data_IF_844753529293
#
_entry.id   IF_844753529293
#
_cell.length_a   1.000
_cell.length_b   1.000
_cell.length_c   1.000
_cell.angle_alpha   90.00
_cell.angle_beta   90.00
_cell.angle_gamma   90.00
#
_symmetry.space_group_name_H-M   'P 1'
#
loop_
_entity.id
_entity.type
_entity.pdbx_description
1 polymer ?
#
# COMPACT_ATOMS: atom_id res chain seq x y z
N UNK A 1 -5.33 27.17 -23.68
CA UNK A 1 -6.49 26.46 -23.00
C UNK A 1 -7.33 26.81 -21.55
N UNK A 2 -8.03 26.62 -21.56
CA UNK A 2 -8.78 26.93 -19.87
C UNK A 2 -8.15 25.99 -18.51
N UNK A 3 -6.92 26.31 -18.27
CA UNK A 3 -6.56 25.69 -17.09
C UNK A 3 -7.54 25.59 -15.88
N UNK A 4 -8.34 26.25 -15.82
CA UNK A 4 -9.62 25.99 -14.26
C UNK A 4 -10.48 25.11 -14.66
N UNK A 5 -11.09 25.35 -15.97
CA UNK A 5 -12.29 24.23 -16.35
C UNK A 5 -11.41 22.92 -16.37
N UNK A 6 -10.38 22.64 -17.46
CA UNK A 6 -10.02 21.16 -17.29
C UNK A 6 -9.44 20.93 -15.59
N UNK A 7 -9.21 21.71 -14.99
CA UNK A 7 -8.57 21.38 -13.58
C UNK A 7 -9.91 20.25 -12.52
N UNK A 8 -11.15 21.37 -12.64
CA UNK A 8 -12.22 20.97 -12.02
C UNK A 8 -12.75 19.67 -12.86
N UNK A 9 -12.54 19.54 -14.10
CA UNK A 9 -13.44 18.30 -14.52
C UNK A 9 -12.53 17.48 -14.52
N UNK A 10 -11.36 17.22 -14.31
CA UNK A 10 -10.14 16.66 -13.57
C UNK A 10 -10.37 15.88 -12.31
N UNK A 11 -10.67 16.72 -11.16
CA UNK A 11 -11.47 16.67 -9.96
C UNK A 11 -12.59 15.95 -9.80
N UNK A 12 -13.73 16.21 -10.37
CA UNK A 12 -14.94 15.45 -10.40
C UNK A 12 -14.72 14.41 -10.95
N UNK A 13 -13.73 13.71 -12.03
CA UNK A 13 -14.04 12.14 -12.42
C UNK A 13 -12.97 11.78 -11.20
N UNK A 14 -12.10 12.10 -10.67
CA UNK A 14 -10.82 11.37 -10.05
C UNK A 14 -11.45 11.43 -8.41
N UNK A 15 -12.38 11.93 -8.37
CA UNK A 15 -12.68 12.39 -6.60
C UNK A 15 -12.44 12.30 -5.14
N UNK A 16 -10.68 12.70 -5.65
CA UNK A 16 -9.35 12.64 -4.67
C UNK A 16 -8.41 12.70 -5.79
N UNK A 17 -7.23 12.99 -5.48
CA UNK A 17 -6.17 12.89 -6.57
C UNK A 17 -4.67 11.71 -5.81
N UNK A 18 -5.46 11.16 -4.57
CA UNK A 18 -4.40 9.92 -4.08
C UNK A 18 -5.77 8.88 -3.61
N UNK A 19 -4.70 7.80 -4.63
CA UNK A 19 -5.60 6.27 -3.47
C UNK A 19 -3.93 5.48 -3.03
N UNK A 20 -4.27 4.76 -2.36
CA UNK A 20 -3.75 3.79 -1.65
C UNK A 20 -4.27 2.32 -2.09
N UNK A 21 -3.31 1.72 -2.85
CA UNK A 21 -3.44 0.53 -3.61
C UNK A 21 -2.32 -0.65 -2.82
N UNK A 22 -2.68 -1.88 -2.57
CA UNK A 22 -2.09 -2.83 -2.18
C UNK A 22 -0.90 -3.66 -3.08
N UNK A 23 -0.08 -3.63 -2.74
CA UNK A 23 1.17 -4.21 -3.63
C UNK A 23 1.33 -5.51 -3.99
N UNK A 24 0.32 -6.38 -2.91
CA UNK A 24 0.02 -8.05 -2.96
C UNK A 24 -1.05 -8.22 -3.25
N UNK A 25 -1.55 -9.54 -4.07
CA UNK A 25 -2.82 -9.83 -3.97
C UNK A 25 -3.59 -10.09 -3.02
N UNK A 26 -4.47 -10.16 -2.59
CA UNK A 26 -5.49 -10.40 -1.42
C UNK A 26 -7.02 -11.07 -2.32
N UNK A 27 -6.78 -12.34 -2.94
CA UNK A 27 -7.35 -12.89 -3.35
C UNK A 27 -8.22 -14.67 -3.20
N UNK A 28 -7.43 -14.47 -2.49
CA UNK A 28 -7.30 -16.12 -1.39
C UNK A 28 -7.42 -16.09 0.09
N UNK A 29 -7.85 -16.70 0.76
CA UNK A 29 -7.69 -16.89 1.96
C UNK A 29 -5.86 -17.34 2.54
N UNK A 30 -5.19 -18.17 1.81
CA UNK A 30 -3.76 -18.49 1.60
C UNK A 30 -2.93 -16.90 1.40
N UNK A 31 -3.82 -15.52 0.35
CA UNK A 31 -2.85 -14.77 0.13
C UNK A 31 -2.79 -13.40 1.47
N UNK A 32 -3.98 -13.91 1.99
CA UNK A 32 -4.31 -13.10 3.01
C UNK A 32 -3.69 -13.52 3.99
N UNK A 33 -3.25 -14.63 4.23
CA UNK A 33 -2.63 -15.46 5.47
C UNK A 33 -1.03 -14.76 5.67
N UNK A 34 -0.72 -14.44 4.15
CA UNK A 34 0.93 -14.77 4.06
C UNK A 34 0.73 -12.74 4.35
N UNK A 35 -0.18 -11.95 3.65
CA UNK A 35 -0.03 -10.82 3.69
C UNK A 35 -0.63 -9.87 5.14
N UNK A 36 -1.19 -10.80 6.00
CA UNK A 36 -1.45 -10.65 7.17
C UNK A 36 -1.42 -11.79 8.23
N UNK A 37 -2.22 -11.53 9.55
CA UNK A 37 -2.42 -13.07 10.20
C UNK A 37 -2.43 -14.43 9.30
N UNK A 38 -1.51 -15.32 10.06
CA UNK A 38 -0.52 -15.55 10.99
C UNK A 38 1.14 -14.90 10.32
N UNK A 39 1.01 -15.09 8.95
CA UNK A 39 2.37 -14.59 7.93
C UNK A 39 3.17 -13.60 8.63
N UNK A 40 2.68 -12.53 8.52
CA UNK A 40 2.92 -11.00 9.06
C UNK A 40 4.15 -11.01 10.40
N UNK A 41 3.60 -12.07 11.23
CA UNK A 41 4.74 -12.50 12.60
C UNK A 41 6.01 -12.33 11.93
N UNK A 42 6.47 -13.08 10.71
CA UNK A 42 7.55 -13.24 10.64
C UNK A 42 8.91 -12.03 9.92
N UNK A 43 8.39 -10.95 9.10
CA UNK A 43 8.82 -10.13 9.21
C UNK A 43 8.56 -8.85 10.07
N UNK A 44 7.87 -9.31 10.98
CA UNK A 44 7.86 -8.24 13.03
C UNK A 44 9.13 -8.54 13.21
N UNK A 45 9.11 -10.71 13.29
CA UNK A 45 10.46 -10.62 14.54
C UNK A 45 11.71 -10.07 13.34
N UNK A 46 11.59 -10.44 12.46
CA UNK A 46 13.00 -10.08 11.75
C UNK A 46 13.77 -8.59 11.56
N UNK A 47 12.54 -8.05 11.94
CA UNK A 47 12.46 -6.52 11.96
C UNK A 47 13.20 -5.92 13.68
N UNK A 48 12.20 -6.76 14.59
CA UNK A 48 12.99 -6.92 16.07
C UNK A 48 14.22 -7.50 16.50
N UNK A 49 14.79 -8.50 15.18
CA UNK A 49 16.33 -8.51 15.48
C UNK A 49 16.86 -7.27 14.85
N UNK A 50 16.50 -7.00 13.71
CA UNK A 50 17.94 -6.20 13.17
C UNK A 50 16.46 -5.17 12.85
N UNK A 51 16.77 -3.59 13.28
CA UNK A 51 15.80 -2.46 12.70
C UNK A 51 16.05 -1.67 11.41
N UNK A 52 16.81 -2.02 10.90
CA UNK A 52 17.64 -1.50 9.33
C UNK A 52 17.23 -2.77 8.76
N UNK A 53 16.45 -3.44 8.75
CA UNK A 53 15.32 -4.69 7.76
C UNK A 53 14.22 -3.97 7.12
N UNK A 54 13.78 -3.02 8.05
CA UNK A 54 12.25 -2.10 8.14
C UNK A 54 12.40 -1.22 6.77
N UNK A 55 13.75 -0.88 6.29
CA UNK A 55 14.06 -0.40 5.13
C UNK A 55 13.85 -1.61 3.76
N UNK A 56 13.77 -2.81 4.15
CA UNK A 56 14.05 -3.78 2.91
C UNK A 56 12.66 -4.61 2.87
N UNK A 57 11.77 -5.17 3.80
CA UNK A 57 10.58 -5.05 4.27
C UNK A 57 9.67 -4.51 4.23
N UNK A 58 9.49 -2.76 4.39
CA UNK A 58 8.21 -2.11 4.58
C UNK A 58 8.77 -0.83 3.48
N UNK A 59 7.79 0.14 3.86
CA UNK A 59 7.67 1.46 2.90
C UNK A 59 7.93 2.73 3.40
N UNK A 60 9.04 2.46 4.04
CA UNK A 60 9.64 3.51 5.07
C UNK A 60 9.97 4.59 3.94
#
# INVERSE_FOLDING_TARGET
MDYAKESLKLHYQLKGKLEVVSRAPVDSEEALALAYTPGVAQPCLEIQKDVDKSYELTRR
#
